data_IF_230240374291
#
_entry.id   IF_230240374291
#
_cell.length_a   1.000
_cell.length_b   1.000
_cell.length_c   1.000
_cell.angle_alpha   90.00
_cell.angle_beta   90.00
_cell.angle_gamma   90.00
#
_symmetry.space_group_name_H-M   'P 1'
#
loop_
_entity.id
_entity.type
_entity.pdbx_description
1 polymer ?
2 non-polymer ?
3 non-polymer ?
4 non-polymer ?
5 water ?
#
# COMPACT_ATOMS: atom_id res chain seq x y z
N UNK A 1 24.06 2.49 11.14
CA UNK A 1 22.91 3.32 10.64
C UNK A 1 22.17 2.70 9.46
N UNK A 2 21.64 3.55 8.60
CA UNK A 2 20.76 3.10 7.55
C UNK A 2 21.60 2.59 6.39
N UNK A 3 21.00 1.76 5.55
CA UNK A 3 21.67 1.18 4.39
C UNK A 3 21.09 1.77 3.12
N UNK A 4 21.89 2.53 2.38
CA UNK A 4 21.42 3.14 1.14
C UNK A 4 21.16 2.06 0.08
N UNK A 5 21.92 0.98 0.10
CA UNK A 5 21.65 -0.10 -0.85
C UNK A 5 20.26 -0.69 -0.58
N UNK A 6 19.93 -0.95 0.70
CA UNK A 6 18.62 -1.55 1.06
C UNK A 6 17.49 -0.60 0.71
N UNK A 7 17.67 0.67 1.04
CA UNK A 7 16.67 1.68 0.74
C UNK A 7 16.46 1.83 -0.77
N UNK A 8 17.53 1.77 -1.56
CA UNK A 8 17.36 1.74 -3.02
C UNK A 8 16.53 0.52 -3.44
N UNK A 9 16.81 -0.65 -2.85
CA UNK A 9 16.04 -1.85 -3.23
C UNK A 9 14.58 -1.70 -2.85
N UNK A 10 14.32 -1.16 -1.67
CA UNK A 10 12.91 -0.98 -1.20
C UNK A 10 12.18 0.00 -2.14
N UNK A 11 12.84 1.07 -2.56
CA UNK A 11 12.22 2.03 -3.49
C UNK A 11 11.82 1.38 -4.80
N UNK A 12 12.69 0.52 -5.32
CA UNK A 12 12.37 -0.22 -6.54
C UNK A 12 11.22 -1.23 -6.34
N UNK A 13 11.22 -1.92 -5.20
CA UNK A 13 10.10 -2.80 -4.87
C UNK A 13 8.82 -1.97 -4.91
N UNK A 14 8.80 -0.80 -4.26
CA UNK A 14 7.60 0.03 -4.24
C UNK A 14 7.17 0.44 -5.66
N UNK A 15 8.11 0.83 -6.53
CA UNK A 15 7.81 1.26 -7.91
C UNK A 15 7.10 0.17 -8.70
N UNK A 16 7.61 -1.05 -8.62
CA UNK A 16 7.02 -2.17 -9.35
C UNK A 16 5.67 -2.59 -8.76
N UNK A 17 5.54 -2.48 -7.44
CA UNK A 17 4.33 -2.88 -6.72
C UNK A 17 3.19 -1.92 -7.09
N UNK A 18 3.48 -0.61 -7.05
CA UNK A 18 2.48 0.43 -7.44
C UNK A 18 2.02 0.15 -8.88
N UNK A 19 2.96 -0.20 -9.74
CA UNK A 19 2.67 -0.44 -11.15
C UNK A 19 1.76 -1.65 -11.26
N UNK A 20 2.03 -2.69 -10.45
CA UNK A 20 1.19 -3.90 -10.44
C UNK A 20 -0.26 -3.57 -10.07
N UNK A 21 -0.43 -2.69 -9.08
CA UNK A 21 -1.75 -2.25 -8.65
C UNK A 21 -2.46 -1.57 -9.84
N UNK A 22 -1.78 -0.62 -10.48
CA UNK A 22 -2.38 0.06 -11.61
C UNK A 22 -2.65 -0.91 -12.76
N UNK A 23 -1.77 -1.89 -13.00
CA UNK A 23 -2.04 -2.91 -14.04
C UNK A 23 -3.08 -3.96 -13.61
N UNK A 24 -3.65 -3.87 -12.42
CA UNK A 24 -4.57 -4.91 -11.94
C UNK A 24 -3.96 -6.32 -12.05
N UNK A 25 -2.67 -6.40 -11.77
CA UNK A 25 -1.89 -7.63 -11.83
C UNK A 25 -1.74 -8.28 -10.41
N UNK A 26 -2.73 -9.09 -10.05
CA UNK A 26 -2.76 -9.68 -8.72
C UNK A 26 -1.47 -10.44 -8.37
N UNK A 27 -0.94 -11.23 -9.31
CA UNK A 27 0.32 -11.94 -9.00
C UNK A 27 1.47 -11.02 -8.66
N UNK A 28 1.52 -9.87 -9.34
CA UNK A 28 2.50 -8.84 -9.03
C UNK A 28 2.22 -8.10 -7.71
N UNK A 29 0.95 -7.88 -7.38
CA UNK A 29 0.59 -7.28 -6.10
C UNK A 29 1.06 -8.11 -4.89
N UNK A 30 0.87 -9.43 -4.96
CA UNK A 30 1.14 -10.29 -3.84
C UNK A 30 2.52 -10.91 -3.82
N UNK A 31 3.23 -10.83 -4.95
CA UNK A 31 4.57 -11.45 -5.04
C UNK A 31 5.52 -11.09 -3.90
N UNK A 32 5.54 -9.82 -3.48
CA UNK A 32 6.48 -9.50 -2.38
C UNK A 32 5.96 -9.76 -0.96
N UNK A 33 4.74 -10.28 -0.83
CA UNK A 33 4.13 -10.39 0.50
C UNK A 33 4.68 -11.59 1.26
N UNK A 34 5.08 -11.41 2.52
CA UNK A 34 5.38 -12.56 3.39
C UNK A 34 4.12 -13.40 3.60
N UNK A 35 4.31 -14.69 3.84
CA UNK A 35 3.18 -15.57 4.14
C UNK A 35 2.36 -15.15 5.35
N UNK A 36 3.03 -14.54 6.33
CA UNK A 36 2.37 -14.11 7.56
C UNK A 36 2.10 -12.59 7.61
N UNK A 37 2.01 -11.94 6.44
CA UNK A 37 1.72 -10.50 6.35
C UNK A 37 0.50 -10.14 7.23
N UNK A 38 0.59 -9.05 7.99
CA UNK A 38 -0.56 -8.47 8.70
C UNK A 38 -0.88 -7.12 8.11
N UNK A 39 -2.11 -6.94 7.62
CA UNK A 39 -2.48 -5.70 6.88
C UNK A 39 -3.68 -5.04 7.51
N UNK A 40 -3.59 -3.73 7.77
CA UNK A 40 -4.72 -2.90 8.14
C UNK A 40 -5.13 -2.12 6.91
N UNK A 41 -6.23 -2.52 6.27
CA UNK A 41 -6.69 -1.86 5.06
C UNK A 41 -7.58 -0.70 5.44
N UNK A 42 -7.82 0.17 4.46
CA UNK A 42 -8.56 1.42 4.68
C UNK A 42 -10.05 1.18 4.86
N UNK A 43 -10.52 0.00 4.43
CA UNK A 43 -11.94 -0.31 4.43
C UNK A 43 -12.31 -1.66 5.05
N UNK A 44 -13.57 -1.76 5.47
CA UNK A 44 -14.30 -3.04 5.62
C UNK A 44 -14.03 -3.89 6.89
N UNK A 45 -12.75 -4.05 7.24
CA UNK A 45 -12.36 -4.88 8.36
C UNK A 45 -11.23 -4.21 9.14
N UNK A 46 -11.08 -4.60 10.40
CA UNK A 46 -10.01 -4.09 11.23
C UNK A 46 -8.65 -4.52 10.69
N UNK A 47 -8.55 -5.78 10.29
CA UNK A 47 -7.28 -6.33 9.79
C UNK A 47 -7.48 -7.62 8.96
N UNK A 48 -6.45 -7.97 8.20
CA UNK A 48 -6.35 -9.22 7.46
C UNK A 48 -5.06 -9.88 7.90
N UNK A 49 -5.11 -11.15 8.26
CA UNK A 49 -3.93 -11.84 8.75
C UNK A 49 -3.57 -13.02 7.84
N UNK A 50 -2.35 -12.98 7.29
CA UNK A 50 -1.82 -14.05 6.46
C UNK A 50 -2.03 -13.69 5.01
N UNK A 51 -1.13 -14.16 4.16
CA UNK A 51 -1.15 -13.86 2.73
C UNK A 51 -2.38 -14.42 2.04
N UNK A 52 -2.87 -15.58 2.49
CA UNK A 52 -4.02 -16.16 1.80
C UNK A 52 -5.28 -15.29 1.98
N UNK A 53 -5.58 -14.96 3.22
CA UNK A 53 -6.70 -14.06 3.49
C UNK A 53 -6.56 -12.68 2.80
N UNK A 54 -5.36 -12.09 2.82
CA UNK A 54 -5.17 -10.73 2.23
C UNK A 54 -5.25 -10.80 0.70
N UNK A 55 -4.80 -11.94 0.15
CA UNK A 55 -4.97 -12.17 -1.30
C UNK A 55 -6.43 -12.20 -1.69
N UNK A 56 -7.24 -12.86 -0.86
CA UNK A 56 -8.65 -13.00 -1.12
C UNK A 56 -9.32 -11.63 -1.12
N UNK A 57 -8.88 -10.76 -0.21
CA UNK A 57 -9.37 -9.40 -0.12
C UNK A 57 -8.97 -8.57 -1.35
N UNK A 58 -7.70 -8.63 -1.72
CA UNK A 58 -7.26 -7.96 -2.94
C UNK A 58 -8.04 -8.42 -4.17
N UNK A 59 -8.30 -9.72 -4.28
CA UNK A 59 -9.05 -10.27 -5.42
C UNK A 59 -10.46 -9.70 -5.44
N UNK A 60 -11.12 -9.65 -4.30
CA UNK A 60 -12.44 -9.04 -4.25
C UNK A 60 -12.49 -7.54 -4.61
N UNK A 61 -11.55 -6.78 -4.05
CA UNK A 61 -11.41 -5.36 -4.33
C UNK A 61 -11.16 -5.12 -5.79
N UNK A 62 -10.27 -5.91 -6.38
CA UNK A 62 -9.86 -5.72 -7.76
C UNK A 62 -11.04 -5.91 -8.71
N UNK A 63 -11.76 -7.01 -8.54
CA UNK A 63 -12.88 -7.31 -9.43
C UNK A 63 -13.97 -6.26 -9.33
N UNK A 64 -14.03 -5.57 -8.19
CA UNK A 64 -15.08 -4.61 -7.92
C UNK A 64 -14.66 -3.16 -8.08
N UNK A 65 -14.04 -2.86 -9.21
CA UNK A 65 -13.96 -1.49 -9.69
C UNK A 65 -13.63 -1.51 -11.19
N UNK A 66 -14.66 -1.27 -12.00
CA UNK A 66 -14.50 -1.14 -13.44
C UNK A 66 -13.91 0.24 -13.72
N UNK A 67 -13.28 0.36 -14.88
CA UNK A 67 -12.82 1.65 -15.36
C UNK A 67 -11.38 1.98 -15.04
N UNK A 68 -10.95 3.19 -15.42
CA UNK A 68 -9.56 3.58 -15.23
C UNK A 68 -9.34 4.02 -13.79
N UNK A 69 -8.09 4.05 -13.36
CA UNK A 69 -7.77 4.31 -11.96
C UNK A 69 -6.55 5.24 -11.74
N UNK A 70 -6.64 6.07 -10.71
CA UNK A 70 -5.50 6.84 -10.25
C UNK A 70 -4.95 6.08 -9.04
N UNK A 71 -3.64 5.87 -9.04
CA UNK A 71 -2.97 5.23 -7.92
C UNK A 71 -1.56 5.70 -8.01
N UNK A 72 -1.26 6.79 -7.34
CA UNK A 72 0.03 7.41 -7.48
C UNK A 72 0.43 7.92 -6.09
N UNK A 73 1.71 8.23 -5.88
CA UNK A 73 2.17 8.60 -4.53
C UNK A 73 2.91 9.93 -4.43
N UNK A 74 2.96 10.46 -3.20
CA UNK A 74 3.67 11.70 -2.88
C UNK A 74 4.31 11.54 -1.52
N UNK A 75 5.43 12.24 -1.35
CA UNK A 75 6.15 12.33 -0.07
C UNK A 75 6.58 10.99 0.49
N UNK A 76 7.21 10.20 -0.37
CA UNK A 76 7.74 8.89 -0.02
C UNK A 76 8.92 9.03 0.90
N UNK A 77 8.84 8.37 2.06
CA UNK A 77 9.98 8.25 2.96
C UNK A 77 10.30 6.78 3.16
N UNK A 78 11.59 6.43 3.04
CA UNK A 78 12.05 5.07 3.16
C UNK A 78 13.26 5.02 4.10
N UNK A 79 13.20 4.13 5.11
CA UNK A 79 14.35 3.88 5.99
C UNK A 79 14.61 2.42 6.06
N UNK A 80 15.87 2.00 5.99
CA UNK A 80 16.22 0.58 6.04
C UNK A 80 17.56 0.38 6.76
N UNK A 81 17.62 -0.64 7.61
CA UNK A 81 18.79 -0.99 8.39
C UNK A 81 18.79 -2.50 8.61
N UNK A 82 19.83 -3.15 8.10
CA UNK A 82 19.95 -4.61 8.24
C UNK A 82 18.82 -5.37 7.59
N UNK A 83 18.02 -6.03 8.42
CA UNK A 83 16.95 -6.90 7.91
C UNK A 83 15.55 -6.29 8.02
N UNK A 84 15.46 -5.04 8.43
CA UNK A 84 14.18 -4.38 8.61
C UNK A 84 14.13 -3.07 7.82
N UNK A 85 12.96 -2.74 7.26
CA UNK A 85 12.76 -1.47 6.61
C UNK A 85 11.34 -0.98 6.86
N UNK A 86 11.19 0.33 6.75
CA UNK A 86 9.95 1.03 6.94
C UNK A 86 9.76 2.04 5.78
N UNK A 87 8.57 2.15 5.23
CA UNK A 87 8.23 3.24 4.31
C UNK A 87 6.86 3.82 4.63
N UNK A 88 6.69 5.09 4.29
CA UNK A 88 5.39 5.74 4.37
C UNK A 88 5.22 6.81 3.29
N UNK A 89 3.98 7.04 2.88
CA UNK A 89 3.70 7.92 1.75
C UNK A 89 2.24 8.33 1.73
N UNK A 90 1.93 9.38 0.95
CA UNK A 90 0.54 9.76 0.70
C UNK A 90 0.14 9.24 -0.68
N UNK A 91 -1.04 8.67 -0.78
CA UNK A 91 -1.42 7.89 -1.97
C UNK A 91 -2.70 8.50 -2.51
N UNK A 92 -2.60 9.16 -3.67
CA UNK A 92 -3.77 9.68 -4.38
C UNK A 92 -4.45 8.56 -5.12
N UNK A 93 -5.75 8.43 -4.92
CA UNK A 93 -6.49 7.44 -5.65
C UNK A 93 -7.93 7.83 -5.90
N UNK A 94 -8.50 7.13 -6.88
CA UNK A 94 -9.88 7.26 -7.27
C UNK A 94 -10.04 6.90 -8.74
N UNK A 95 -11.27 7.01 -9.25
CA UNK A 95 -11.63 6.86 -10.67
C UNK A 95 -10.91 7.81 -11.61
N UNK A 96 -10.18 7.24 -12.55
CA UNK A 96 -9.52 8.01 -13.61
C UNK A 96 -10.48 8.77 -14.51
N UNK A 97 -11.74 8.31 -14.59
CA UNK A 97 -12.80 9.00 -15.35
C UNK A 97 -13.23 10.30 -14.65
N UNK A 98 -13.37 10.26 -13.32
CA UNK A 98 -13.78 11.44 -12.52
C UNK A 98 -12.82 11.86 -11.36
N UNK A 99 -12.12 12.99 -11.55
CA UNK A 99 -11.20 13.57 -10.54
C UNK A 99 -11.92 14.24 -9.35
N UNK A 100 -13.23 14.46 -9.47
CA UNK A 100 -14.09 14.85 -8.34
C UNK A 100 -14.18 13.75 -7.28
N UNK A 101 -13.80 12.52 -7.67
CA UNK A 101 -13.79 11.36 -6.76
C UNK A 101 -12.36 10.87 -6.38
N UNK A 102 -11.34 11.71 -6.59
CA UNK A 102 -9.92 11.31 -6.41
C UNK A 102 -9.19 12.02 -5.27
N UNK A 103 -9.08 11.34 -4.13
CA UNK A 103 -8.39 11.93 -2.98
C UNK A 103 -7.18 11.19 -2.42
N UNK A 104 -6.61 11.77 -1.37
CA UNK A 104 -5.42 11.24 -0.70
C UNK A 104 -5.79 10.32 0.46
N UNK A 105 -5.07 9.21 0.53
CA UNK A 105 -5.00 8.33 1.67
C UNK A 105 -3.57 8.25 2.11
N UNK A 106 -3.41 7.70 3.30
CA UNK A 106 -2.10 7.49 3.89
C UNK A 106 -1.70 6.00 3.85
N UNK A 107 -0.39 5.77 3.69
CA UNK A 107 0.19 4.46 3.62
C UNK A 107 1.43 4.34 4.49
N UNK A 108 1.49 3.24 5.25
CA UNK A 108 2.70 2.80 5.94
C UNK A 108 2.98 1.34 5.63
N UNK A 109 4.25 0.99 5.34
CA UNK A 109 4.59 -0.40 5.01
C UNK A 109 5.86 -0.79 5.73
N UNK A 110 5.83 -1.99 6.29
CA UNK A 110 6.99 -2.59 6.94
C UNK A 110 7.52 -3.79 6.17
N UNK A 111 8.85 -3.89 6.12
CA UNK A 111 9.52 -4.88 5.29
C UNK A 111 10.56 -5.62 6.12
N UNK A 112 10.82 -6.86 5.74
CA UNK A 112 11.83 -7.71 6.38
C UNK A 112 12.63 -8.51 5.37
N UNK A 113 13.95 -8.56 5.56
CA UNK A 113 14.82 -9.31 4.63
C UNK A 113 14.89 -10.75 5.10
N UNK A 114 14.39 -11.64 4.26
CA UNK A 114 14.29 -13.07 4.60
C UNK A 114 14.34 -13.92 3.35
N UNK A 115 15.09 -15.01 3.43
CA UNK A 115 15.40 -15.85 2.28
C UNK A 115 16.22 -15.10 1.25
N UNK A 116 17.04 -14.15 1.71
CA UNK A 116 17.78 -13.25 0.83
C UNK A 116 16.92 -12.30 0.00
N UNK A 117 15.65 -12.10 0.38
CA UNK A 117 14.80 -11.10 -0.30
C UNK A 117 14.02 -10.23 0.68
N UNK A 118 13.69 -9.01 0.26
CA UNK A 118 12.83 -8.15 1.05
C UNK A 118 11.41 -8.60 0.79
N UNK A 119 10.66 -8.78 1.87
CA UNK A 119 9.26 -9.09 1.82
C UNK A 119 8.48 -8.09 2.65
N UNK A 120 7.24 -7.82 2.22
CA UNK A 120 6.30 -6.99 2.99
C UNK A 120 5.71 -7.82 4.12
N UNK A 121 5.94 -7.37 5.34
CA UNK A 121 5.39 -8.01 6.52
C UNK A 121 4.20 -7.24 7.12
N UNK A 122 3.98 -5.98 6.73
CA UNK A 122 2.90 -5.17 7.29
C UNK A 122 2.54 -4.04 6.36
N UNK A 123 1.24 -3.74 6.24
CA UNK A 123 0.69 -2.56 5.53
C UNK A 123 -0.40 -1.92 6.41
N UNK A 124 -0.53 -0.60 6.35
CA UNK A 124 -1.58 0.17 7.06
C UNK A 124 -1.96 1.26 6.07
N UNK A 125 -3.21 1.20 5.61
CA UNK A 125 -3.79 2.13 4.71
C UNK A 125 -4.97 2.77 5.41
N UNK A 126 -5.16 4.08 5.25
CA UNK A 126 -6.31 4.74 5.85
C UNK A 126 -6.62 6.12 5.31
N UNK A 127 -7.85 6.54 5.60
CA UNK A 127 -8.28 7.92 5.56
C UNK A 127 -8.59 8.41 7.00
N UNK A 128 -8.30 9.69 7.28
CA UNK A 128 -8.70 10.28 8.55
C UNK A 128 -10.21 10.46 8.55
N UNK A 129 -10.83 10.53 9.72
CA UNK A 129 -12.26 10.86 9.77
C UNK A 129 -12.56 12.10 10.61
N UNK A 130 -13.78 12.59 10.48
CA UNK A 130 -14.27 13.73 11.29
C UNK A 130 -14.90 13.23 12.59
N UNK A 131 -14.45 13.74 13.72
CA UNK A 131 -15.07 13.42 14.99
C UNK A 131 -16.59 13.56 15.00
N UNK A 132 -17.10 14.66 14.47
CA UNK A 132 -18.50 15.00 14.66
C UNK A 132 -19.37 14.20 13.71
N UNK A 133 -19.03 14.24 12.43
CA UNK A 133 -19.77 13.48 11.43
C UNK A 133 -19.39 11.98 11.37
N UNK A 134 -18.27 11.60 11.99
CA UNK A 134 -17.65 10.26 11.80
C UNK A 134 -17.54 9.79 10.34
N UNK A 135 -17.43 10.73 9.42
CA UNK A 135 -17.26 10.41 8.03
C UNK A 135 -15.77 10.51 7.67
N UNK A 136 -15.33 9.65 6.74
CA UNK A 136 -13.94 9.63 6.25
C UNK A 136 -13.72 10.91 5.47
N UNK A 137 -12.57 11.55 5.64
CA UNK A 137 -12.29 12.79 4.95
C UNK A 137 -11.43 12.49 3.75
N UNK A 138 -11.98 12.78 2.58
CA UNK A 138 -11.35 12.47 1.31
C UNK A 138 -10.80 13.67 0.51
N UNK A 139 -11.14 14.90 0.89
CA UNK A 139 -10.72 16.08 0.13
C UNK A 139 -9.54 16.87 0.74
N UNK A 140 -8.76 16.25 1.61
CA UNK A 140 -7.68 16.97 2.31
C UNK A 140 -6.38 17.09 1.49
N UNK A 141 -5.66 18.20 1.67
CA UNK A 141 -4.38 18.43 0.96
C UNK A 141 -3.23 17.91 1.80
N UNK A 142 -2.15 17.49 1.16
CA UNK A 142 -0.97 17.00 1.89
C UNK A 142 -0.39 18.00 2.90
X LIG B 1 -6.13 -0.40 -0.37
X LIG B 1 -8.49 0.89 -1.16
X LIG B 1 -10.71 3.49 -2.24
X LIG B 1 -5.82 -2.64 -0.24
X LIG C 1 -5.18 -19.03 6.67
X LIG C 1 -3.83 -18.83 7.20
X LIG C 1 -5.70 -20.33 7.09
X LIG C 1 -6.06 -17.98 7.17
X LIG C 1 -5.12 -19.06 5.21
X LIG D 1 4.67 -11.07 12.73
X LIG D 1 3.52 -11.88 12.86
X LIG D 1 4.52 -10.33 11.41
X LIG D 1 5.31 -10.99 10.46
X LIG D 1 5.04 -8.93 11.55
X LIG D 1 4.17 -7.92 11.11
#
# INVERSE_FOLDING_TARGET
GMSTAAESEIRQLIERWMQAVRDRDIPGIIAPYADDIVAFDAIQALQFKGKSAYTAHWEMCMGMCTGPMVFELAQLTVHAAGDLALAHWLNRCGPGDDESQCGFMRATVGYRRQGGQWQVIHEHWSAPFDMETQKALFDLKP
UNL O1 O2 O3 O4
SO4 S O1 O2 O3 O4
GOL C1 O1 C2 O2 C3 O3
#
